data_IF_731580906607
#
_entry.id   IF_731580906607
#
_cell.length_a   1.000
_cell.length_b   1.000
_cell.length_c   1.000
_cell.angle_alpha   90.00
_cell.angle_beta   90.00
_cell.angle_gamma   90.00
#
_symmetry.space_group_name_H-M   'P 1'
#
loop_
_entity.id
_entity.type
_entity.pdbx_description
1 polymer ?
#
# COMPACT_ATOMS: atom_id res chain seq x y z
N UNK A 1 -0.19 10.87 8.08
CA UNK A 1 0.24 12.07 6.46
C UNK A 1 1.07 12.68 7.54
N UNK A 2 2.36 13.63 6.77
CA UNK A 2 2.97 14.56 7.18
C UNK A 2 3.23 15.07 6.25
N UNK A 3 2.93 16.72 6.40
CA UNK A 3 3.13 17.73 5.50
C UNK A 3 4.61 18.25 5.78
N UNK A 4 5.30 18.61 4.97
CA UNK A 4 6.40 19.53 5.10
C UNK A 4 6.32 20.77 4.27
N UNK A 5 7.11 22.03 3.91
CA UNK A 5 7.12 23.10 3.37
C UNK A 5 7.19 22.96 2.04
N UNK A 6 7.81 21.55 1.55
CA UNK A 6 8.32 21.18 0.49
C UNK A 6 7.50 20.08 -0.10
N UNK A 7 7.23 19.42 1.06
CA UNK A 7 6.33 17.94 0.35
C UNK A 7 5.17 17.08 0.92
N UNK A 8 4.58 16.72 0.78
CA UNK A 8 3.61 15.56 1.14
C UNK A 8 4.26 14.53 1.43
N UNK A 9 4.38 13.44 2.64
CA UNK A 9 4.69 12.55 2.75
C UNK A 9 3.94 11.29 3.49
N UNK A 10 2.98 10.51 2.77
CA UNK A 10 2.80 9.05 3.50
C UNK A 10 2.98 7.75 3.35
N UNK A 11 3.31 7.29 5.11
CA UNK A 11 3.24 6.17 5.09
C UNK A 11 2.70 5.35 6.02
N UNK A 12 2.89 3.92 5.25
CA UNK A 12 1.10 2.80 5.84
C UNK A 12 2.30 1.85 5.76
N UNK A 13 2.18 1.36 7.15
CA UNK A 13 2.08 -0.37 7.42
C UNK A 13 1.43 -1.40 6.76
N UNK A 14 2.16 -2.18 5.60
CA UNK A 14 1.56 -3.21 4.79
C UNK A 14 2.20 -4.47 4.68
N UNK A 15 2.30 -5.16 6.14
CA UNK A 15 3.24 -5.99 6.51
C UNK A 15 2.95 -7.95 5.63
N UNK A 16 1.60 -7.05 5.05
CA UNK A 16 0.95 -8.67 4.73
C UNK A 16 1.27 -9.11 2.99
N UNK A 17 1.49 -7.75 2.80
CA UNK A 17 1.74 -7.37 1.60
C UNK A 17 2.98 -7.19 0.74
N UNK A 18 3.33 -7.57 -0.67
CA UNK A 18 4.28 -7.53 -1.21
C UNK A 18 4.41 -5.90 -2.06
N UNK A 19 4.82 -5.93 -3.27
CA UNK A 19 4.74 -4.74 -3.35
C UNK A 19 4.23 -5.18 -4.91
N UNK A 20 4.04 -6.15 -5.52
CA UNK A 20 3.23 -6.33 -6.44
C UNK A 20 1.44 -6.88 -5.72
N UNK A 21 1.36 -6.89 -5.05
CA UNK A 21 0.04 -6.73 -4.53
C UNK A 21 -0.68 -5.31 -3.99
N UNK A 22 0.13 -4.46 -4.48
CA UNK A 22 -0.43 -3.12 -4.34
C UNK A 22 0.07 -1.73 -5.50
N UNK A 23 -1.26 -1.37 -5.55
CA UNK A 23 -1.55 -0.62 -6.29
C UNK A 23 -2.16 0.79 -6.06
N UNK A 24 -1.46 1.65 -6.36
CA UNK A 24 -1.01 3.08 -5.83
C UNK A 24 -1.64 4.41 -7.44
N UNK A 25 -2.11 5.10 -7.00
CA UNK A 25 -2.74 5.85 -7.87
C UNK A 25 -2.08 7.30 -7.05
N UNK A 26 -1.84 8.46 -8.12
CA UNK A 26 -1.10 9.45 -7.48
C UNK A 26 -2.23 10.68 -8.65
N UNK A 27 -2.94 11.38 -8.21
CA UNK A 27 -3.29 12.50 -8.91
C UNK A 27 -3.28 13.74 -8.22
N UNK A 28 -3.13 15.11 -8.75
CA UNK A 28 -2.50 16.25 -8.59
C UNK A 28 -3.31 16.78 -6.98
N UNK A 29 -4.24 15.77 -6.75
CA UNK A 29 -4.87 16.54 -5.17
C UNK A 29 -5.25 15.75 -4.65
N UNK A 30 -5.15 14.33 -5.12
CA UNK A 30 -5.78 12.75 -4.70
C UNK A 30 -4.67 11.68 -4.45
N UNK A 31 -4.53 11.04 -3.07
CA UNK A 31 -3.74 9.89 -3.57
C UNK A 31 -4.56 8.92 -3.18
N UNK A 32 -4.40 7.51 -3.74
CA UNK A 32 -4.96 6.27 -3.35
C UNK A 32 -4.56 5.31 -3.53
N UNK A 33 -4.44 4.37 -2.62
CA UNK A 33 -3.29 3.58 -1.96
C UNK A 33 -4.64 1.83 -1.87
N UNK A 34 -4.65 1.11 -2.80
CA UNK A 34 -4.87 -0.39 -2.48
C UNK A 34 -4.28 -1.09 -2.46
N UNK A 35 -4.28 -2.39 -1.58
CA UNK A 35 -3.97 -3.58 -1.29
C UNK A 35 -4.61 -4.63 -1.66
N UNK A 36 -4.61 -6.27 -2.34
CA UNK A 36 -5.51 -6.77 -2.27
C UNK A 36 -4.49 -8.26 -2.21
N UNK A 37 -4.72 -9.18 -1.54
CA UNK A 37 -4.06 -10.79 -1.01
C UNK A 37 -4.47 -11.85 -0.56
N UNK A 38 -4.47 -12.92 -1.69
CA UNK A 38 -5.01 -14.04 -1.48
C UNK A 38 -4.33 -15.12 -0.89
N UNK A 39 -4.48 -15.71 0.26
CA UNK A 39 -3.43 -16.92 0.57
C UNK A 39 -3.85 -17.74 0.75
N UNK A 40 -3.90 -18.92 0.18
CA UNK A 40 -4.75 -20.59 0.30
C UNK A 40 -3.44 -21.47 0.79
N UNK A 41 -3.53 -21.69 2.11
CA UNK A 41 -2.51 -22.50 2.66
C UNK A 41 -3.22 -24.04 3.22
N UNK A 42 -2.80 -25.43 2.12
CA UNK A 42 -3.29 -26.46 2.12
C UNK A 42 -2.57 -27.33 2.80
N UNK A 43 -2.86 -27.77 3.72
CA UNK A 43 -1.75 -28.89 4.62
C UNK A 43 -2.66 -30.09 4.91
N UNK A 44 -1.98 -31.23 3.77
CA UNK A 44 -2.31 -32.80 3.69
C UNK A 44 -1.42 -33.59 4.40
N UNK A 45 -1.88 -33.70 5.42
CA UNK A 45 -0.94 -34.89 6.65
C UNK A 45 -1.57 -36.23 6.79
N UNK A 46 -1.14 -37.24 6.67
CA UNK A 46 -1.98 -38.44 6.96
C UNK A 46 -2.89 -38.63 7.97
N UNK A 47 -3.38 -38.28 8.44
CA UNK A 47 -4.20 -38.22 9.87
C UNK A 47 -5.34 -37.04 9.70
N UNK A 48 -4.75 -35.82 9.06
CA UNK A 48 -5.87 -34.66 8.78
C UNK A 48 -5.54 -34.00 7.70
N UNK A 49 -6.40 -33.23 7.65
CA UNK A 49 -6.90 -32.09 6.60
C UNK A 49 -7.68 -30.66 6.81
N UNK A 50 -6.19 -29.62 6.63
CA UNK A 50 -6.47 -28.96 7.21
C UNK A 50 -6.52 -27.62 6.27
N UNK A 51 -7.51 -26.22 5.91
CA UNK A 51 -7.14 -25.67 4.94
C UNK A 51 -7.22 -24.15 5.35
N UNK A 52 -6.99 -23.08 5.50
CA UNK A 52 -6.83 -21.89 5.78
C UNK A 52 -6.78 -21.09 4.13
N UNK A 53 -7.92 -20.32 4.52
CA UNK A 53 -8.32 -19.14 3.10
C UNK A 53 -7.77 -17.87 4.09
N UNK A 54 -7.30 -17.04 3.82
CA UNK A 54 -7.06 -15.78 4.22
C UNK A 54 -6.89 -14.64 2.97
N UNK A 55 -7.89 -13.56 3.24
CA UNK A 55 -7.80 -12.85 2.61
C UNK A 55 -7.43 -11.05 2.56
N UNK A 56 -6.61 -10.94 2.49
CA UNK A 56 -6.28 -9.25 2.86
C UNK A 56 -6.34 -8.73 2.04
N UNK A 57 -7.41 -7.29 2.46
CA UNK A 57 -7.34 -6.31 1.41
C UNK A 57 -7.05 -4.90 2.65
N UNK A 58 -6.83 -3.63 1.63
CA UNK A 58 -6.78 -2.47 2.32
C UNK A 58 -7.18 -1.59 1.42
N UNK A 59 -7.74 -0.05 1.28
CA UNK A 59 -8.24 0.74 0.52
C UNK A 59 -7.85 1.88 1.18
N UNK A 60 -7.70 2.88 0.72
CA UNK A 60 -7.29 4.66 1.47
C UNK A 60 -6.93 4.90 0.55
N UNK A 61 -7.72 6.53 0.38
CA UNK A 61 -7.89 7.86 -0.52
C UNK A 61 -7.87 8.80 0.68
N UNK A 62 -6.78 9.69 -0.08
CA UNK A 62 -6.84 10.69 1.07
C UNK A 62 -7.00 11.86 -0.02
N UNK A 63 -7.33 13.27 -0.04
CA UNK A 63 -7.62 14.98 -0.56
C UNK A 63 -5.93 15.42 0.10
N UNK A 64 -5.15 15.93 -0.69
CA UNK A 64 -3.86 16.22 0.11
C UNK A 64 -3.51 17.69 -1.15
N UNK A 65 -3.36 18.58 -0.20
CA UNK A 65 -2.55 19.54 -1.27
C UNK A 65 -2.05 19.60 -2.69
N UNK A 66 -2.14 20.42 -3.55
CA UNK A 66 -1.65 20.31 -4.50
C UNK A 66 0.14 20.20 -4.60
N UNK A 67 0.14 18.70 -5.26
CA UNK A 67 1.73 18.67 -5.48
C UNK A 67 1.98 17.90 -6.51
N UNK A 68 3.20 17.93 -7.28
CA UNK A 68 3.44 17.12 -8.28
C UNK A 68 3.94 16.07 -8.89
N UNK A 69 2.50 15.19 -9.11
CA UNK A 69 2.47 13.83 -9.56
C UNK A 69 3.27 13.04 -10.13
N UNK A 70 3.88 13.41 -11.04
CA UNK A 70 5.13 13.30 -12.23
C UNK A 70 6.19 12.97 -11.52
N UNK A 71 6.57 13.92 -10.25
CA UNK A 71 7.54 13.97 -9.44
C UNK A 71 7.57 13.14 -7.94
N UNK A 72 6.71 12.27 -8.02
CA UNK A 72 6.31 11.33 -6.71
C UNK A 72 7.30 10.20 -6.56
N UNK A 73 7.57 9.80 -5.65
CA UNK A 73 8.75 9.23 -5.18
C UNK A 73 8.24 8.09 -4.11
N UNK A 74 7.68 6.76 -4.56
CA UNK A 74 7.37 5.48 -4.00
C UNK A 74 8.34 4.59 -3.57
N UNK A 75 8.60 4.07 -2.56
CA UNK A 75 9.04 2.86 -1.71
C UNK A 75 8.23 2.56 -0.92
N UNK A 76 8.63 1.23 -1.04
CA UNK A 76 8.29 -0.07 -0.11
C UNK A 76 8.99 -0.84 0.19
N UNK A 77 9.38 -1.12 1.27
CA UNK A 77 10.52 -1.75 1.98
C UNK A 77 9.91 -2.66 3.56
N UNK A 78 10.19 -3.21 3.96
CA UNK A 78 9.93 -4.12 5.09
C UNK A 78 9.01 -4.02 5.38
N UNK A 79 7.42 -4.05 4.38
CA UNK A 79 6.19 -4.23 4.73
C UNK A 79 5.59 -2.71 5.30
N UNK A 80 6.51 -1.33 4.50
CA UNK A 80 6.13 -0.26 5.19
C UNK A 80 6.39 0.46 3.53
N UNK A 81 4.92 1.61 3.06
CA UNK A 81 5.14 1.78 2.10
C UNK A 81 5.12 3.40 2.49
N UNK A 82 5.94 3.83 1.88
CA UNK A 82 6.43 5.62 1.79
C UNK A 82 5.43 5.96 0.48
N UNK A 83 5.50 7.10 0.16
CA UNK A 83 4.91 8.19 -0.94
C UNK A 83 5.56 9.57 -0.44
N UNK A 84 6.39 9.84 -1.24
CA UNK A 84 6.62 11.36 -0.91
C UNK A 84 6.80 12.25 -2.51
N UNK A 85 5.56 13.30 -1.96
CA UNK A 85 5.55 13.95 -3.41
C UNK A 85 5.65 15.51 -2.90
N UNK A 86 6.45 16.47 -3.91
CA UNK A 86 6.65 16.99 -4.09
C UNK A 86 5.61 18.52 -4.16
N UNK A 87 4.94 19.78 -3.29
CA UNK A 87 4.16 20.41 -3.22
C UNK A 87 4.37 21.42 -4.57
N UNK A 88 3.56 21.55 -5.55
CA UNK A 88 3.25 23.01 -6.22
C UNK A 88 3.17 23.95 -5.62
#
# INVERSE_FOLDING_TARGET
MKHTKKDVILEFKLPHFNRKDIDIDIDDDFITVRADKRDDKKVKKKEFFHEEISHHAFNYGTTVPKINSKKAKISFKNGILKITAPRI
#
